data_IF_151108503801
#
_entry.id   IF_151108503801
#
_cell.length_a   1.000
_cell.length_b   1.000
_cell.length_c   1.000
_cell.angle_alpha   90.00
_cell.angle_beta   90.00
_cell.angle_gamma   90.00
#
_symmetry.space_group_name_H-M   'P 1'
#
loop_
_entity.id
_entity.type
_entity.pdbx_description
1 polymer ?
#
# COMPACT_ATOMS: atom_id res chain seq x y z
N UNK A 1 -18.48 6.05 -0.28
CA UNK A 1 -17.44 5.50 0.70
C UNK A 1 -16.02 5.23 -0.17
N UNK A 2 -15.23 6.32 0.42
CA UNK A 2 -13.49 6.48 -0.49
C UNK A 2 -12.87 4.86 0.31
N UNK A 3 -12.92 4.18 -0.40
CA UNK A 3 -12.37 2.84 0.25
C UNK A 3 -9.97 3.17 -0.07
N UNK A 4 -9.33 3.47 1.30
CA UNK A 4 -8.29 4.28 1.33
C UNK A 4 -7.14 2.62 1.03
N UNK A 5 -6.35 2.83 -0.01
CA UNK A 5 -5.68 1.23 -0.69
C UNK A 5 -3.83 2.18 -0.33
N UNK A 6 -3.48 1.47 -0.54
CA UNK A 6 -1.58 1.71 -0.85
C UNK A 6 -1.00 1.04 -1.54
N UNK A 7 -0.35 1.91 -2.05
CA UNK A 7 0.82 1.46 -3.42
C UNK A 7 2.16 1.36 -3.43
N UNK A 8 2.83 0.45 -3.07
CA UNK A 8 4.30 -0.03 -3.51
C UNK A 8 4.47 0.48 -4.99
N UNK A 9 5.50 1.74 -5.74
CA UNK A 9 5.31 1.92 -6.85
C UNK A 9 6.88 0.89 -7.28
N UNK A 10 7.52 0.75 -6.25
CA UNK A 10 8.46 -0.17 -6.44
C UNK A 10 8.53 -1.40 -6.70
N UNK A 11 7.57 -2.31 -6.13
CA UNK A 11 7.16 -3.67 -6.28
C UNK A 11 5.79 -4.10 -7.27
N UNK A 12 5.62 -2.21 -7.54
CA UNK A 12 4.00 -2.46 -8.50
C UNK A 12 2.95 -3.34 -7.38
N UNK A 13 3.06 -3.12 -6.36
CA UNK A 13 2.15 -3.88 -5.13
C UNK A 13 0.92 -3.03 -5.19
N UNK A 14 -0.12 -3.36 -4.92
CA UNK A 14 -1.23 -2.12 -4.35
C UNK A 14 -2.08 -3.08 -2.75
N UNK A 15 -2.06 -2.83 -1.68
CA UNK A 15 -2.61 -3.53 -0.47
C UNK A 15 -3.69 -2.48 -0.18
N UNK A 16 -5.05 -3.76 -0.18
CA UNK A 16 -6.02 -2.98 0.73
C UNK A 16 -6.13 -2.48 1.96
N UNK A 17 -4.95 -2.84 2.68
CA UNK A 17 -4.75 -3.38 4.60
C UNK A 17 -3.04 -2.11 4.69
N UNK A 18 -3.32 -1.33 5.79
CA UNK A 18 -1.99 -0.67 6.02
C UNK A 18 -1.37 -1.49 6.62
N UNK A 19 -1.53 -2.65 7.56
CA UNK A 19 -0.77 -3.88 8.34
C UNK A 19 0.02 -4.55 7.01
N UNK A 20 -0.87 -4.79 5.95
CA UNK A 20 0.11 -5.27 4.98
C UNK A 20 1.24 -4.64 4.15
N UNK A 21 0.95 -3.42 4.28
CA UNK A 21 2.05 -2.27 3.61
C UNK A 21 2.75 -1.60 4.47
N UNK A 22 2.82 -1.84 5.85
CA UNK A 22 4.28 -1.46 7.04
C UNK A 22 4.97 -2.88 6.68
N UNK A 23 4.18 -4.32 6.89
CA UNK A 23 5.05 -5.15 7.12
C UNK A 23 5.90 -5.74 5.20
N UNK A 24 4.98 -4.87 4.55
CA UNK A 24 5.83 -5.00 3.14
C UNK A 24 7.33 -3.96 3.28
N UNK A 25 6.72 -2.89 3.93
CA UNK A 25 7.89 -1.47 4.28
C UNK A 25 8.91 -2.82 5.13
N UNK A 26 8.93 -3.45 6.07
CA UNK A 26 9.49 -3.79 6.87
C UNK A 26 10.36 -4.80 6.49
N UNK A 27 9.59 -5.65 5.23
CA UNK A 27 10.62 -6.97 4.61
C UNK A 27 11.38 -6.17 3.51
N UNK A 28 10.84 -5.22 2.80
CA UNK A 28 11.59 -4.84 1.61
C UNK A 28 12.45 -3.23 1.77
N UNK A 29 11.85 -3.07 2.83
CA UNK A 29 12.33 -1.34 3.08
C UNK A 29 12.04 -0.77 1.98
N UNK A 30 10.79 -0.72 1.74
CA UNK A 30 10.08 0.04 -0.03
C UNK A 30 9.06 0.54 0.84
N UNK A 31 9.39 2.03 0.27
CA UNK A 31 7.79 3.21 0.89
C UNK A 31 6.37 2.61 0.40
N UNK A 32 5.41 2.01 0.76
CA UNK A 32 4.43 2.07 0.30
C UNK A 32 3.24 3.83 0.46
N UNK A 33 2.60 4.17 -0.35
CA UNK A 33 2.08 5.62 -0.32
C UNK A 33 0.31 4.93 -0.49
N UNK A 34 -0.15 5.73 0.30
CA UNK A 34 -1.70 5.79 0.56
C UNK A 34 -2.09 6.47 -0.61
N UNK A 35 -3.41 5.61 -1.35
CA UNK A 35 -3.88 6.31 -2.42
C UNK A 35 -5.31 5.88 -2.02
N UNK A 36 -6.13 6.92 -2.79
CA UNK A 36 -7.76 6.48 -2.90
C UNK A 36 -8.39 5.72 -3.95
N UNK A 37 -8.70 4.73 -3.37
CA UNK A 37 -8.93 4.01 -3.89
C UNK A 37 -10.50 4.10 -4.27
N UNK A 38 -11.22 4.51 -5.61
CA UNK A 38 -12.45 5.05 -6.39
C UNK A 38 -12.75 3.70 -6.72
N UNK A 39 -13.59 3.16 -6.02
CA UNK A 39 -14.39 1.70 -6.40
C UNK A 39 -15.15 2.06 -7.84
#
# INVERSE_FOLDING_TARGET
>A
MSALGWKCYRCDLTFKQESHALIHKDITNHPAREIERTV
#
